data_IF_701984097352
#
_entry.id   IF_701984097352
#
_cell.length_a   1.000
_cell.length_b   1.000
_cell.length_c   1.000
_cell.angle_alpha   90.00
_cell.angle_beta   90.00
_cell.angle_gamma   90.00
#
_symmetry.space_group_name_H-M   'P 1'
#
loop_
_entity.id
_entity.type
_entity.pdbx_description
1 polymer ?
#
# COMPACT_ATOMS: atom_id res chain seq x y z
N UNK A 1 -29.17 -90.68 31.70
CA UNK A 1 -30.35 -91.43 31.78
C UNK A 1 -31.00 -90.79 30.26
N UNK A 2 -30.73 -90.85 29.17
CA UNK A 2 -32.02 -90.71 28.10
C UNK A 2 -33.57 -91.63 28.22
N UNK A 3 -34.37 -91.42 27.43
CA UNK A 3 -34.50 -90.34 25.98
C UNK A 3 -35.15 -89.51 26.09
N UNK A 4 -36.06 -88.71 25.05
CA UNK A 4 -35.75 -89.19 23.75
C UNK A 4 -36.40 -87.94 22.98
N UNK A 5 -35.80 -87.38 21.89
CA UNK A 5 -35.88 -87.54 20.53
C UNK A 5 -36.63 -86.95 20.19
N UNK A 6 -37.08 -85.66 19.20
CA UNK A 6 -37.69 -85.74 17.85
C UNK A 6 -36.92 -84.87 17.08
N UNK A 7 -37.11 -84.97 15.58
CA UNK A 7 -36.05 -84.39 14.62
C UNK A 7 -36.22 -83.00 14.32
N UNK A 8 -35.24 -82.64 13.31
CA UNK A 8 -35.00 -81.43 12.69
C UNK A 8 -36.07 -81.65 11.21
N UNK A 9 -36.43 -81.12 10.61
CA UNK A 9 -36.18 -80.27 9.29
C UNK A 9 -35.63 -79.14 8.94
N UNK A 10 -34.38 -78.78 8.63
CA UNK A 10 -33.80 -78.18 7.92
C UNK A 10 -34.37 -77.32 6.92
N UNK A 11 -34.62 -75.97 7.07
CA UNK A 11 -34.62 -74.89 6.19
C UNK A 11 -33.79 -74.88 4.88
N UNK A 12 -33.23 -75.08 4.12
CA UNK A 12 -32.28 -74.67 2.70
C UNK A 12 -32.75 -73.19 2.71
N UNK A 13 -32.71 -72.03 3.39
CA UNK A 13 -33.06 -70.77 3.32
C UNK A 13 -32.26 -69.61 4.09
N UNK A 14 -31.09 -69.47 3.79
CA UNK A 14 -30.46 -68.51 4.47
C UNK A 14 -30.03 -67.55 3.08
N UNK A 15 -31.56 -67.33 3.13
CA UNK A 15 -32.18 -66.46 2.04
C UNK A 15 -31.08 -64.87 2.68
N UNK A 16 -30.45 -64.39 1.37
CA UNK A 16 -29.18 -62.99 1.68
C UNK A 16 -29.96 -61.86 2.07
N UNK A 17 -29.76 -60.81 3.08
CA UNK A 17 -30.15 -59.85 3.86
C UNK A 17 -30.65 -59.11 2.27
N UNK A 18 -32.31 -58.76 2.20
CA UNK A 18 -32.76 -58.27 1.04
C UNK A 18 -32.75 -56.86 1.57
N UNK A 19 -31.50 -56.54 0.30
CA UNK A 19 -31.30 -55.09 -0.36
C UNK A 19 -32.30 -54.12 0.42
N UNK A 20 -32.52 -53.65 0.92
CA UNK A 20 -33.76 -52.53 1.77
C UNK A 20 -33.96 -51.91 0.23
N UNK A 21 -35.14 -52.58 -0.17
CA UNK A 21 -35.38 -51.19 -1.77
C UNK A 21 -36.16 -50.45 -0.94
N UNK A 22 -36.16 -49.50 -0.37
CA UNK A 22 -36.13 -47.98 -0.50
C UNK A 22 -37.96 -48.30 -0.83
N UNK A 23 -39.06 -48.05 -0.14
CA UNK A 23 -39.98 -48.05 -0.68
C UNK A 23 -40.87 -46.27 -1.63
N UNK A 24 -41.49 -46.79 -2.78
CA UNK A 24 -41.90 -45.56 -3.67
C UNK A 24 -42.09 -44.12 -2.71
N UNK A 25 -42.73 -44.27 -1.39
CA UNK A 25 -42.55 -43.27 -0.78
C UNK A 25 -41.47 -43.03 0.29
N UNK A 26 -40.99 -44.04 0.50
CA UNK A 26 -39.45 -43.31 1.16
C UNK A 26 -38.59 -42.68 0.44
N UNK A 27 -38.39 -42.99 -0.94
CA UNK A 27 -37.98 -42.46 -2.14
C UNK A 27 -37.92 -41.15 -1.43
N UNK A 28 -39.68 -40.87 -2.00
CA UNK A 28 -39.79 -39.31 -2.23
C UNK A 28 -39.75 -38.65 -1.27
N UNK A 29 -39.80 -39.00 -0.04
CA UNK A 29 -39.69 -37.92 1.49
C UNK A 29 -37.68 -38.15 1.74
N UNK A 30 -37.27 -39.26 1.13
CA UNK A 30 -35.13 -38.88 0.88
C UNK A 30 -35.19 -37.63 -0.28
N UNK A 31 -36.07 -37.95 -1.25
CA UNK A 31 -35.44 -36.57 -2.16
C UNK A 31 -35.94 -35.86 -1.47
N UNK A 32 -36.97 -35.46 -1.16
CA UNK A 32 -37.27 -33.98 -0.16
C UNK A 32 -36.26 -33.77 1.05
N UNK A 33 -36.32 -34.57 1.86
CA UNK A 33 -34.90 -34.34 2.92
C UNK A 33 -34.00 -33.75 2.19
N UNK A 34 -33.61 -34.28 1.10
CA UNK A 34 -31.98 -34.23 0.33
C UNK A 34 -32.43 -32.56 -0.29
N UNK A 35 -33.65 -32.62 -1.14
CA UNK A 35 -33.65 -31.32 -1.65
C UNK A 35 -33.80 -29.96 -0.47
N UNK A 36 -34.47 -30.25 0.76
CA UNK A 36 -34.13 -29.14 1.74
C UNK A 36 -32.76 -28.79 2.14
N UNK A 37 -31.99 -29.99 2.55
CA UNK A 37 -30.79 -29.91 3.27
C UNK A 37 -29.85 -29.46 2.20
N UNK A 38 -29.78 -29.80 0.81
CA UNK A 38 -29.07 -29.17 -0.46
C UNK A 38 -29.42 -27.56 -0.28
N UNK A 39 -30.99 -27.49 -0.35
CA UNK A 39 -31.21 -25.58 -0.29
C UNK A 39 -30.22 -24.94 1.04
N UNK A 40 -30.84 -25.86 2.38
CA UNK A 40 -30.29 -24.66 4.06
C UNK A 40 -28.64 -24.96 3.39
N UNK A 41 -27.78 -25.96 3.05
CA UNK A 41 -26.20 -26.01 2.77
C UNK A 41 -26.05 -24.56 1.38
N UNK A 42 -26.83 -24.84 0.31
CA UNK A 42 -26.23 -23.66 -0.49
C UNK A 42 -26.97 -22.43 0.13
N UNK A 43 -27.82 -22.30 0.93
CA UNK A 43 -27.99 -21.11 1.72
C UNK A 43 -26.90 -20.20 2.64
N UNK A 44 -27.03 -21.08 3.38
CA UNK A 44 -25.07 -21.31 4.43
C UNK A 44 -24.15 -20.84 3.48
N UNK A 45 -23.77 -21.20 2.82
CA UNK A 45 -22.65 -20.96 1.64
C UNK A 45 -22.48 -19.93 1.10
N UNK A 46 -23.77 -19.40 1.04
CA UNK A 46 -23.72 -17.95 0.03
C UNK A 46 -23.73 -17.43 1.79
N UNK A 47 -24.09 -16.74 2.62
CA UNK A 47 -24.26 -16.41 3.20
C UNK A 47 -23.03 -16.04 4.26
N UNK A 48 -21.98 -17.11 4.35
CA UNK A 48 -20.72 -17.13 4.65
C UNK A 48 -19.75 -16.65 4.06
N UNK A 49 -19.77 -16.99 1.95
CA UNK A 49 -19.27 -16.37 0.92
C UNK A 49 -19.25 -14.93 1.04
N UNK A 50 -20.69 -14.18 1.50
CA UNK A 50 -20.94 -12.60 1.48
C UNK A 50 -20.60 -11.91 2.28
N UNK A 51 -20.73 -12.69 4.09
CA UNK A 51 -19.95 -12.48 4.91
C UNK A 51 -18.22 -11.92 5.13
N UNK A 52 -17.08 -13.18 4.44
CA UNK A 52 -16.28 -13.46 4.03
C UNK A 52 -15.82 -12.20 2.80
N UNK A 53 -16.65 -12.12 1.94
CA UNK A 53 -16.50 -10.77 1.53
C UNK A 53 -16.44 -9.85 1.95
N UNK A 54 -17.39 -9.15 2.52
CA UNK A 54 -17.55 -8.01 2.98
C UNK A 54 -16.46 -7.73 4.01
N UNK A 55 -16.05 -8.63 4.50
CA UNK A 55 -15.12 -8.18 5.72
C UNK A 55 -13.96 -8.09 5.13
N UNK A 56 -13.49 -8.90 3.97
CA UNK A 56 -12.15 -8.40 3.41
C UNK A 56 -12.55 -7.17 2.38
N UNK A 57 -13.37 -6.95 2.43
CA UNK A 57 -13.91 -4.98 1.49
C UNK A 57 -13.56 -4.45 2.49
N UNK A 58 -13.72 -4.64 3.83
CA UNK A 58 -13.74 -3.16 4.99
C UNK A 58 -12.59 -3.46 5.65
N UNK A 59 -11.72 -4.81 5.68
CA UNK A 59 -10.64 -4.87 5.67
C UNK A 59 -9.56 -4.27 4.62
N UNK A 60 -9.61 -4.26 3.56
CA UNK A 60 -9.04 -3.82 2.61
C UNK A 60 -7.99 -2.66 2.69
N UNK A 61 -8.95 -1.36 2.77
CA UNK A 61 -8.29 -0.04 3.02
C UNK A 61 -7.34 -0.40 4.32
N UNK A 62 -8.12 -0.79 5.13
CA UNK A 62 -7.44 -0.79 6.71
C UNK A 62 -6.15 -1.76 6.88
N UNK A 63 -5.99 -2.34 5.83
CA UNK A 63 -4.98 -3.62 5.47
C UNK A 63 -3.49 -2.67 4.87
N UNK A 64 -4.17 -2.10 3.74
CA UNK A 64 -3.42 -0.45 2.92
C UNK A 64 -3.08 0.57 3.78
N UNK A 65 -3.67 1.11 4.64
CA UNK A 65 -3.48 2.22 5.77
C UNK A 65 -2.19 1.46 6.76
N UNK A 66 -3.06 0.34 7.36
CA UNK A 66 -1.81 -0.36 8.40
C UNK A 66 -0.32 -0.41 7.62
N UNK A 67 0.01 -1.67 6.29
CA UNK A 67 0.66 -1.62 6.11
C UNK A 67 1.53 -0.45 5.67
N UNK A 68 0.94 0.64 5.10
CA UNK A 68 1.99 1.57 4.97
C UNK A 68 2.47 2.34 6.35
N UNK A 69 1.34 2.70 6.88
CA UNK A 69 1.92 3.39 8.34
C UNK A 69 3.34 2.33 9.00
N UNK A 70 3.05 1.01 9.13
CA UNK A 70 4.19 0.13 9.31
C UNK A 70 5.46 0.14 8.72
N UNK A 71 5.19 0.12 7.28
CA UNK A 71 6.21 0.48 6.43
C UNK A 71 7.03 1.53 6.32
N UNK A 72 6.31 3.33 6.54
CA UNK A 72 6.95 4.70 7.13
C UNK A 72 7.22 4.51 8.73
N UNK A 73 6.95 3.82 9.48
CA UNK A 73 7.31 4.03 10.68
C UNK A 73 8.87 2.65 11.59
N UNK A 74 8.68 2.06 11.15
CA UNK A 74 9.38 0.99 11.18
C UNK A 74 10.83 1.06 10.37
N UNK A 75 10.67 1.30 9.15
CA UNK A 75 12.02 1.46 8.00
C UNK A 75 11.81 2.81 7.74
N UNK A 76 13.52 3.18 8.21
CA UNK A 76 14.34 4.23 8.17
C UNK A 76 14.55 4.94 6.96
N UNK A 77 14.94 3.49 5.35
CA UNK A 77 14.91 4.28 4.33
C UNK A 77 13.48 5.22 3.97
N UNK A 78 12.15 3.83 4.43
CA UNK A 78 10.97 4.41 3.51
C UNK A 78 10.87 5.60 4.59
N UNK A 79 11.11 5.95 5.73
CA UNK A 79 10.71 7.48 6.32
C UNK A 79 11.80 8.02 5.93
N UNK A 80 13.23 8.22 5.52
CA UNK A 80 13.60 9.02 5.05
C UNK A 80 13.36 9.59 3.44
N UNK A 81 13.11 8.68 2.88
CA UNK A 81 12.39 8.95 1.32
C UNK A 81 10.89 9.69 1.10
N UNK A 82 10.58 9.48 2.48
CA UNK A 82 9.08 10.90 2.78
C UNK A 82 9.68 11.78 3.18
N UNK A 83 10.84 11.79 3.56
CA UNK A 83 10.91 13.82 4.92
C UNK A 83 11.75 14.40 3.82
N UNK A 84 12.99 13.28 2.95
CA UNK A 84 14.22 14.23 2.35
C UNK A 84 13.61 14.85 1.35
N UNK A 85 12.76 15.21 0.50
CA UNK A 85 12.61 15.69 -0.29
C UNK A 85 11.81 17.23 0.55
N UNK A 86 11.23 17.61 1.18
CA UNK A 86 10.94 18.62 1.93
C UNK A 86 12.28 19.51 2.13
N UNK A 87 12.99 19.59 2.04
CA UNK A 87 13.81 20.11 2.12
C UNK A 87 14.76 21.15 0.93
N UNK A 88 13.77 20.27 -0.11
CA UNK A 88 13.96 20.66 -1.59
C UNK A 88 12.85 21.62 -1.77
N UNK A 89 12.22 21.54 -1.27
CA UNK A 89 10.29 22.21 -1.81
C UNK A 89 10.45 23.60 -1.20
N UNK A 90 10.37 24.52 -2.22
CA UNK A 90 9.77 25.72 -1.84
C UNK A 90 8.78 26.22 -0.62
N UNK A 91 7.84 26.27 -0.72
CA UNK A 91 7.04 26.46 0.08
C UNK A 91 7.29 25.85 1.10
N UNK A 92 8.18 25.39 1.82
CA UNK A 92 9.08 24.79 2.77
C UNK A 92 10.20 25.66 3.69
N UNK A 93 11.23 25.54 2.24
CA UNK A 93 12.15 26.25 2.68
C UNK A 93 11.80 28.11 2.70
N UNK A 94 10.56 28.70 2.30
CA UNK A 94 10.46 29.78 2.37
C UNK A 94 10.41 30.24 4.12
N UNK A 95 8.88 29.04 4.42
CA UNK A 95 8.90 28.85 5.83
C UNK A 95 9.83 29.40 7.17
N UNK A 96 10.82 28.14 6.76
CA UNK A 96 12.41 28.49 7.14
C UNK A 96 13.06 28.95 7.24
N UNK A 97 13.21 29.96 5.77
CA UNK A 97 13.89 30.98 5.86
C UNK A 97 13.58 32.21 6.59
N UNK A 98 11.88 32.51 6.07
CA UNK A 98 11.38 33.46 6.87
C UNK A 98 12.00 33.33 8.59
N UNK A 99 11.02 32.11 8.85
CA UNK A 99 11.36 31.82 10.50
C UNK A 99 12.93 32.32 11.22
N UNK A 100 13.68 31.67 10.10
CA UNK A 100 15.40 31.87 10.57
C UNK A 100 15.69 33.29 10.41
N UNK A 101 14.95 34.03 9.57
CA UNK A 101 16.02 35.56 9.22
C UNK A 101 15.12 36.41 10.22
N UNK A 102 13.84 36.27 10.50
CA UNK A 102 13.02 37.09 11.55
C UNK A 102 13.73 36.63 13.19
N UNK A 103 14.06 35.59 13.62
CA UNK A 103 14.64 34.83 14.52
C UNK A 103 15.82 35.64 14.94
N UNK A 104 16.83 35.67 13.76
CA UNK A 104 18.05 36.69 14.14
C UNK A 104 17.98 37.96 13.64
N UNK A 105 17.20 38.35 12.75
CA UNK A 105 17.01 40.46 12.88
C UNK A 105 16.23 40.70 13.98
N UNK A 106 15.58 39.64 14.95
CA UNK A 106 14.87 40.10 16.30
C UNK A 106 15.93 40.12 17.30
N UNK A 107 17.17 39.39 16.80
CA UNK A 107 18.18 38.78 18.17
C UNK A 107 19.15 39.53 17.48
N UNK A 108 19.32 40.30 16.82
CA UNK A 108 19.99 42.07 16.63
C UNK A 108 19.26 43.33 16.98
N UNK A 109 20.15 43.88 17.84
CA UNK A 109 19.69 44.88 18.69
C UNK A 109 19.83 46.42 18.00
N UNK A 110 19.38 46.80 16.85
CA UNK A 110 19.18 47.47 16.21
C UNK A 110 19.39 48.65 16.37
N UNK A 111 18.12 49.00 17.58
CA UNK A 111 17.65 49.75 18.02
C UNK A 111 18.90 50.57 19.02
N UNK A 112 19.32 49.47 19.82
CA UNK A 112 20.35 49.88 20.63
C UNK A 112 21.76 50.60 19.85
N UNK A 113 22.16 50.03 19.05
CA UNK A 113 23.08 51.13 17.49
C UNK A 113 22.19 52.28 17.39
N UNK A 114 21.45 52.41 17.05
CA UNK A 114 20.43 53.76 16.42
C UNK A 114 20.29 54.37 17.68
N UNK A 115 20.34 54.14 18.77
CA UNK A 115 20.10 55.04 20.22
C UNK A 115 21.14 55.22 20.60
N UNK A 116 22.26 54.76 20.39
CA UNK A 116 23.87 54.71 20.66
C UNK A 116 24.21 55.96 19.76
N UNK A 117 24.23 56.04 18.41
CA UNK A 117 24.41 56.82 17.77
C UNK A 117 23.61 58.27 17.91
N UNK A 118 21.98 58.33 18.34
CA UNK A 118 21.52 59.34 18.61
C UNK A 118 22.50 60.42 19.92
N UNK A 119 22.73 59.59 21.05
CA UNK A 119 23.41 60.20 22.09
C UNK A 119 24.25 60.67 22.01
N UNK A 120 25.27 60.02 20.85
CA UNK A 120 26.64 60.30 20.83
C UNK A 120 26.19 61.77 19.97
N UNK A 121 25.17 61.92 19.27
CA UNK A 121 24.92 63.30 18.36
C UNK A 121 24.36 64.23 19.32
N UNK A 122 23.70 63.76 20.05
CA UNK A 122 23.19 65.02 21.10
C UNK A 122 24.24 65.17 21.42
N UNK A 123 25.05 64.71 22.56
CA UNK A 123 26.58 65.15 23.59
C UNK A 123 27.12 65.72 22.52
N UNK A 124 27.58 65.35 21.27
CA UNK A 124 28.47 66.85 20.18
C UNK A 124 27.55 67.70 19.96
N UNK A 125 26.32 68.12 20.44
CA UNK A 125 25.48 69.18 20.28
C UNK A 125 24.95 69.42 18.60
N UNK A 126 24.66 67.81 18.11
CA UNK A 126 24.59 68.27 16.82
C UNK A 126 23.02 68.94 16.52
N UNK A 127 22.62 69.62 15.28
CA UNK A 127 21.42 70.28 15.52
C UNK A 127 20.20 69.25 15.55
N UNK A 128 18.76 69.44 15.70
CA UNK A 128 17.67 68.62 15.59
C UNK A 128 17.39 67.49 14.93
N UNK A 129 17.45 68.24 13.31
CA UNK A 129 17.60 67.19 12.07
C UNK A 129 18.16 66.35 11.96
N UNK A 130 19.74 66.74 12.42
CA UNK A 130 20.84 65.53 12.22
C UNK A 130 20.52 64.45 13.29
N UNK A 131 19.95 64.99 14.38
CA UNK A 131 19.75 63.69 15.74
C UNK A 131 18.13 62.84 15.08
N UNK A 132 17.06 63.91 14.77
CA UNK A 132 15.85 62.96 14.17
C UNK A 132 16.07 61.96 12.89
N UNK A 133 17.00 62.72 12.06
CA UNK A 133 17.49 61.74 10.97
C UNK A 133 18.37 60.49 11.62
N UNK A 134 19.35 60.23 12.46
CA UNK A 134 19.64 59.07 12.80
C UNK A 134 18.64 57.97 13.54
N UNK A 135 17.50 59.00 13.99
CA UNK A 135 16.54 57.82 14.78
C UNK A 135 16.08 57.33 13.56
N UNK A 136 15.27 58.21 12.30
CA UNK A 136 14.79 57.38 11.00
C UNK A 136 15.38 56.24 10.64
N UNK A 137 16.90 55.88 11.04
CA UNK A 137 17.79 55.12 10.28
C UNK A 137 17.31 53.31 10.59
N UNK A 138 16.42 53.44 12.29
CA UNK A 138 16.26 52.45 12.80
C UNK A 138 15.24 50.61 11.61
N UNK A 139 14.13 51.49 11.01
CA UNK A 139 13.61 50.86 10.09
C UNK A 139 14.85 50.62 8.68
N UNK A 140 15.42 51.61 7.90
CA UNK A 140 16.50 51.11 6.80
C UNK A 140 17.48 50.24 7.63
N UNK A 141 18.43 50.49 8.07
CA UNK A 141 19.11 50.06 9.25
C UNK A 141 18.68 48.19 8.98
N UNK A 142 17.44 48.10 10.27
CA UNK A 142 16.96 46.77 10.16
C UNK A 142 16.41 45.96 8.66
N UNK A 143 15.81 46.74 7.88
CA UNK A 143 15.43 46.17 6.98
C UNK A 143 17.02 45.98 5.94
N UNK A 144 18.38 46.66 5.68
CA UNK A 144 19.57 46.18 5.60
C UNK A 144 20.14 45.11 6.25
N UNK A 145 19.58 44.88 7.20
CA UNK A 145 20.45 43.12 8.30
C UNK A 145 18.81 42.36 7.61
N UNK A 146 18.06 42.55 7.94
CA UNK A 146 16.96 41.44 7.25
C UNK A 146 17.39 40.88 5.39
N UNK A 147 18.19 42.24 4.61
CA UNK A 147 18.42 41.43 3.38
C UNK A 147 19.48 40.66 3.50
N UNK A 148 20.56 40.74 3.99
CA UNK A 148 21.79 40.32 4.22
C UNK A 148 21.36 38.57 5.12
N UNK A 149 20.69 38.81 5.81
CA UNK A 149 20.62 37.46 6.75
C UNK A 149 19.95 36.75 5.73
N UNK A 150 18.32 36.86 5.24
CA UNK A 150 17.82 36.91 4.01
C UNK A 150 18.49 36.30 3.38
N UNK A 151 19.08 36.45 2.51
CA UNK A 151 19.97 36.10 1.59
C UNK A 151 21.25 34.82 1.93
N UNK A 152 21.54 34.97 2.84
CA UNK A 152 22.59 34.47 3.14
C UNK A 152 21.82 32.98 3.95
N UNK A 153 20.61 32.93 4.61
CA UNK A 153 19.67 32.07 5.14
C UNK A 153 19.40 31.49 3.72
N UNK A 154 18.96 31.94 2.91
CA UNK A 154 18.47 31.00 1.56
C UNK A 154 19.43 30.68 0.83
N UNK A 155 20.72 31.35 0.96
CA UNK A 155 21.89 30.57 0.31
C UNK A 155 22.16 28.97 0.94
N UNK A 156 22.46 29.41 2.59
CA UNK A 156 22.41 27.99 3.24
C UNK A 156 21.61 26.50 2.91
N UNK A 157 19.92 27.38 2.61
CA UNK A 157 18.56 26.46 2.75
C UNK A 157 18.77 26.38 1.95
N UNK A 158 18.53 26.80 0.55
CA UNK A 158 18.93 25.87 -1.26
C UNK A 158 20.25 24.90 -1.09
N UNK A 159 20.87 24.84 -0.29
CA UNK A 159 22.39 23.94 -0.65
C UNK A 159 22.02 22.58 -0.54
N UNK A 160 22.75 22.25 -1.41
CA UNK A 160 23.04 20.76 -1.12
C UNK A 160 23.60 20.29 -0.16
N UNK A 161 24.21 20.83 0.02
CA UNK A 161 24.85 20.39 1.88
C UNK A 161 24.11 20.37 3.10
N UNK A 162 22.88 21.26 2.54
CA UNK A 162 21.58 21.56 3.47
C UNK A 162 21.01 20.53 3.71
N UNK A 163 21.10 19.92 1.97
CA UNK A 163 20.11 18.52 1.97
C UNK A 163 20.47 17.66 2.41
N UNK A 164 21.83 17.07 2.20
CA UNK A 164 22.76 16.09 2.92
C UNK A 164 22.50 16.07 4.39
N UNK A 165 23.04 17.37 4.73
CA UNK A 165 22.60 17.08 6.35
C UNK A 165 21.30 17.00 6.80
N UNK A 166 20.24 17.63 6.25
CA UNK A 166 18.74 17.22 6.40
C UNK A 166 18.45 15.88 6.39
N UNK A 167 18.50 14.95 5.43
CA UNK A 167 18.76 13.83 5.09
C UNK A 167 19.64 12.79 6.85
N UNK A 168 20.76 13.10 6.49
CA UNK A 168 21.49 12.63 7.39
C UNK A 168 21.14 12.54 8.90
N UNK A 169 20.20 13.52 9.31
CA UNK A 169 20.17 14.00 10.43
C UNK A 169 18.43 13.15 10.94
N UNK A 170 17.65 14.11 9.84
CA UNK A 170 16.69 12.62 9.88
C UNK A 170 17.19 11.04 10.21
N UNK A 171 17.81 10.64 8.91
CA UNK A 171 18.12 8.94 9.03
C UNK A 171 18.80 9.02 10.33
N UNK A 172 19.48 9.57 11.27
CA UNK A 172 20.00 9.25 12.78
C UNK A 172 19.27 8.82 13.42
N UNK A 173 18.10 10.48 13.64
CA UNK A 173 17.24 10.69 14.52
C UNK A 173 16.09 9.54 14.25
N UNK A 174 15.70 9.09 13.31
CA UNK A 174 14.43 8.02 13.43
C UNK A 174 15.35 6.63 13.51
N UNK A 175 16.57 6.45 12.84
CA UNK A 175 17.15 5.18 13.38
C UNK A 175 17.32 5.19 15.09
N UNK A 176 17.55 6.30 15.59
CA UNK A 176 17.55 5.83 16.74
C UNK A 176 16.27 5.79 18.24
N UNK A 177 15.34 6.38 17.69
CA UNK A 177 13.72 6.27 17.80
C UNK A 177 13.30 4.62 17.64
N UNK A 178 13.43 4.40 16.30
CA UNK A 178 12.89 2.71 16.19
C UNK A 178 13.83 1.80 16.98
N UNK A 179 15.19 2.25 16.94
CA UNK A 179 16.16 1.16 17.83
C UNK A 179 15.33 0.71 19.27
N UNK A 180 14.69 2.18 19.97
CA UNK A 180 14.49 2.09 20.80
C UNK A 180 12.41 1.74 21.26
N UNK A 181 12.08 1.91 20.16
CA UNK A 181 10.91 1.21 19.98
C UNK A 181 10.60 -0.02 19.97
N UNK A 182 11.28 -0.71 19.14
CA UNK A 182 11.64 -2.22 19.00
C UNK A 182 12.72 -2.96 20.23
N UNK A 183 13.86 -2.20 20.63
CA UNK A 183 14.18 -2.61 21.51
C UNK A 183 15.57 -3.46 20.77
N UNK A 184 15.62 -3.46 19.82
CA UNK A 184 16.69 -3.97 18.95
C UNK A 184 18.03 -3.24 19.53
N UNK A 185 18.95 -4.23 19.98
CA UNK A 185 20.70 -3.75 20.55
C UNK A 185 21.31 -3.52 19.91
N UNK A 186 20.94 -3.16 19.03
CA UNK A 186 22.27 -2.66 17.77
C UNK A 186 22.41 -0.91 18.11
N UNK A 187 23.30 -0.90 19.14
CA UNK A 187 23.25 0.19 19.99
C UNK A 187 23.11 0.40 21.71
N UNK A 188 23.60 1.54 22.02
CA UNK A 188 24.24 1.63 23.46
C UNK A 188 22.88 1.83 24.46
N UNK A 189 22.00 0.75 24.46
CA UNK A 189 20.91 0.52 25.50
C UNK A 189 20.47 -0.62 26.09
N UNK A 190 21.21 0.01 27.09
CA UNK A 190 20.67 -1.13 27.93
C UNK A 190 19.43 -0.91 29.54
N UNK A 191 18.66 -1.51 28.58
CA UNK A 191 17.40 -1.85 29.32
C UNK A 191 17.40 -2.79 30.65
N UNK A 192 18.10 -2.52 31.89
CA UNK A 192 17.82 -2.70 33.29
C UNK A 192 16.92 -2.03 34.01
N UNK A 193 15.70 -2.96 34.56
CA UNK A 193 14.91 -2.64 35.51
C UNK A 193 13.93 -1.19 34.91
N UNK A 194 13.14 -1.09 33.78
CA UNK A 194 12.38 -0.40 33.31
C UNK A 194 12.70 0.69 32.55
N UNK A 195 14.11 0.95 33.17
CA UNK A 195 14.50 2.50 32.70
C UNK A 195 14.72 2.55 31.34
N UNK A 196 14.73 3.04 30.20
CA UNK A 196 15.36 3.10 29.07
C UNK A 196 16.67 4.53 28.83
N UNK A 197 17.70 4.16 29.77
CA UNK A 197 18.61 5.84 29.62
C UNK A 197 19.30 5.42 28.33
N UNK A 198 19.62 6.98 27.43
CA UNK A 198 20.15 7.17 26.42
C UNK A 198 21.58 7.58 26.88
N UNK A 199 22.22 6.14 26.36
CA UNK A 199 23.69 6.96 26.64
C UNK A 199 24.24 7.33 25.56
N UNK A 200 24.21 8.65 25.56
CA UNK A 200 25.22 9.41 25.06
C UNK A 200 26.58 9.44 25.10
N UNK A 201 27.24 8.78 25.94
CA UNK A 201 28.58 8.39 25.77
C UNK A 201 29.14 9.10 24.22
N UNK A 202 29.12 8.21 23.55
CA UNK A 202 29.65 8.57 22.16
C UNK A 202 29.56 10.11 21.71
N UNK A 203 28.70 10.64 21.89
CA UNK A 203 28.65 11.74 21.61
C UNK A 203 29.57 12.99 22.93
N UNK A 204 29.15 12.77 23.97
CA UNK A 204 29.67 13.02 25.22
C UNK A 204 31.74 13.19 24.99
N UNK A 205 32.03 12.15 24.55
CA UNK A 205 33.31 11.34 24.32
C UNK A 205 33.59 12.12 23.02
N UNK A 206 33.24 12.60 22.29
CA UNK A 206 33.30 13.42 21.01
C UNK A 206 33.38 15.31 21.22
N UNK A 207 32.94 15.03 22.30
CA UNK A 207 32.94 16.51 22.70
C UNK A 207 33.92 16.46 23.91
N UNK A 208 34.22 15.66 24.59
CA UNK A 208 35.29 15.88 25.77
C UNK A 208 36.60 15.83 25.02
N UNK A 209 36.85 14.75 23.60
CA UNK A 209 38.48 14.55 22.95
C UNK A 209 38.53 15.82 22.11
N UNK A 210 37.52 17.01 21.36
CA UNK A 210 37.70 18.49 20.98
C UNK A 210 38.21 19.02 22.13
N UNK A 211 37.37 19.16 22.63
CA UNK A 211 37.39 20.13 24.50
C UNK A 211 39.19 20.11 25.00
N UNK A 212 39.76 19.08 24.91
CA UNK A 212 41.07 18.66 25.25
C UNK A 212 41.62 18.72 24.46
N UNK A 213 41.92 18.51 22.41
CA UNK A 213 42.71 18.80 21.51
C UNK A 213 42.66 20.70 21.61
N UNK A 214 41.47 21.50 22.00
CA UNK A 214 41.46 22.64 22.12
C UNK A 214 41.99 23.35 23.51
N UNK A 215 42.58 22.51 24.34
CA UNK A 215 43.48 22.94 25.34
C UNK A 215 42.41 23.20 26.97
N UNK A 216 41.62 22.37 26.61
CA UNK A 216 40.52 22.57 28.38
C UNK A 216 40.79 21.14 28.77
N UNK A 217 41.92 21.04 29.64
CA UNK A 217 42.09 19.73 29.96
C UNK A 217 41.30 19.47 30.80
N UNK A 218 40.86 20.21 31.56
CA UNK A 218 39.15 20.17 32.37
C UNK A 218 38.13 19.59 32.53
N UNK A 219 37.94 19.34 30.54
CA UNK A 219 36.87 18.60 30.32
C UNK A 219 37.51 16.68 30.69
N UNK A 220 38.60 16.55 30.55
CA UNK A 220 38.85 15.35 31.14
C UNK A 220 38.42 14.30 32.37
N UNK A 221 37.55 15.65 33.14
CA UNK A 221 37.24 15.26 34.55
C UNK A 221 35.38 15.12 34.57
N UNK A 222 35.21 15.13 33.52
CA UNK A 222 33.63 14.80 33.36
C UNK A 222 33.37 13.48 33.82
N UNK A 223 32.08 13.35 34.58
CA UNK A 223 32.24 11.63 35.45
C UNK A 223 31.25 11.41 34.44
N UNK A 224 31.15 10.06 34.16
CA UNK A 224 30.63 8.87 33.29
C UNK A 224 29.04 9.09 33.69
N UNK A 225 28.82 9.50 35.11
CA UNK A 225 27.41 9.63 35.56
C UNK A 225 26.35 10.67 34.50
N UNK A 226 27.32 11.46 33.59
CA UNK A 226 26.40 12.58 33.54
C UNK A 226 26.12 11.87 32.12
N UNK A 227 26.38 10.72 31.22
CA UNK A 227 26.29 10.00 30.24
C UNK A 227 24.86 9.78 30.06
N UNK A 228 24.40 9.55 31.02
CA UNK A 228 22.79 9.37 30.60
C UNK A 228 21.66 10.32 30.97
N UNK A 229 20.96 10.38 30.14
CA UNK A 229 19.88 11.75 29.96
C UNK A 229 18.35 10.85 29.94
N UNK A 230 17.64 10.70 30.92
CA UNK A 230 16.26 10.87 31.10
C UNK A 230 15.33 11.27 29.91
N UNK A 231 15.38 10.95 28.52
CA UNK A 231 14.76 11.65 27.48
C UNK A 231 13.21 11.31 28.10
N UNK A 232 12.30 9.88 28.23
CA UNK A 232 11.17 9.76 28.54
C UNK A 232 10.80 9.11 29.80
N UNK A 233 9.18 9.52 30.21
CA UNK A 233 8.94 8.73 31.02
C UNK A 233 8.55 7.21 30.39
N UNK A 234 8.77 6.57 31.59
CA UNK A 234 8.89 4.75 31.58
C UNK A 234 7.54 4.60 30.89
N UNK A 235 6.64 4.49 31.50
CA UNK A 235 5.07 4.33 31.01
C UNK A 235 4.63 5.04 30.05
N UNK A 236 4.81 6.07 29.05
CA UNK A 236 5.05 6.48 28.05
C UNK A 236 5.50 5.54 26.86
N UNK A 237 6.89 5.11 27.16
CA UNK A 237 7.35 4.61 26.29
C UNK A 237 7.46 2.64 26.15
N UNK A 238 7.01 2.32 27.61
CA UNK A 238 5.55 1.06 27.25
C UNK A 238 4.43 1.03 26.29
N UNK A 239 3.82 2.26 26.53
CA UNK A 239 2.99 2.17 25.61
C UNK A 239 3.32 2.71 23.89
N UNK A 240 4.25 3.08 23.42
CA UNK A 240 4.97 3.35 22.33
C UNK A 240 5.58 1.75 22.31
N UNK A 241 6.43 1.37 22.89
CA UNK A 241 6.78 -0.34 22.55
C UNK A 241 5.69 -1.13 22.01
N UNK A 242 4.73 -1.39 22.72
CA UNK A 242 3.35 -2.25 22.56
C UNK A 242 2.66 -1.35 21.61
N UNK A 243 2.44 -0.55 21.01
CA UNK A 243 1.91 0.12 19.89
C UNK A 243 2.67 -0.57 18.55
N UNK A 244 4.30 -0.32 18.37
CA UNK A 244 5.19 -0.56 17.85
C UNK A 244 4.88 -1.81 17.60
N UNK A 245 4.38 -3.17 18.69
CA UNK A 245 4.67 -4.55 18.19
C UNK A 245 3.20 -4.52 17.89
N UNK A 246 1.98 -4.07 18.37
CA UNK A 246 1.06 -4.27 17.65
C UNK A 246 1.19 -3.89 15.97
N UNK A 247 1.93 -2.40 15.57
CA UNK A 247 1.94 -2.14 14.36
C UNK A 247 2.69 -3.65 13.31
N UNK A 248 3.81 -3.88 14.18
CA UNK A 248 3.95 -4.67 13.68
C UNK A 248 3.33 -6.42 12.50
N UNK A 249 2.64 -6.26 13.54
CA UNK A 249 2.31 -7.70 13.82
C UNK A 249 0.75 -7.18 12.72
N UNK A 250 -0.13 -6.24 12.76
CA UNK A 250 -1.18 -5.69 12.01
C UNK A 250 -0.65 -5.49 10.73
N UNK A 251 0.45 -4.44 10.86
CA UNK A 251 1.12 -4.16 9.26
C UNK A 251 1.40 -5.08 7.96
N UNK A 252 2.52 -6.62 9.29
CA UNK A 252 2.37 -7.34 8.48
C UNK A 252 0.99 -8.50 7.96
N UNK A 253 0.45 -9.01 9.03
CA UNK A 253 -0.52 -9.77 8.60
C UNK A 253 -2.45 -9.55 8.42
N UNK A 254 -2.47 -8.34 8.27
CA UNK A 254 -3.41 -7.97 8.36
C UNK A 254 -3.80 -7.60 6.33
N UNK A 255 -2.80 -7.21 5.41
CA UNK A 255 -2.34 -7.55 4.12
C UNK A 255 -2.68 -8.97 3.63
N UNK A 256 -2.14 -9.76 4.71
CA UNK A 256 -2.34 -11.90 4.26
C UNK A 256 -3.95 -12.07 4.55
N UNK A 257 -4.00 -11.68 5.94
CA UNK A 257 -5.48 -12.01 6.04
C UNK A 257 -6.49 -11.28 5.35
N UNK A 258 -6.15 -10.19 4.63
CA UNK A 258 -6.97 -9.62 3.89
C UNK A 258 -7.46 -10.70 2.45
N UNK A 259 -6.28 -10.90 1.87
CA UNK A 259 -6.18 -11.33 0.86
C UNK A 259 -6.67 -13.10 0.49
N UNK A 260 -6.10 -13.51 2.09
CA UNK A 260 -6.90 -15.18 2.30
C UNK A 260 -8.83 -14.98 2.78
N UNK A 261 -9.10 -14.15 2.92
CA UNK A 261 -10.66 -13.82 3.41
C UNK A 261 -11.06 -13.72 1.76
N UNK A 262 -10.38 -12.34 0.90
CA UNK A 262 -10.97 -12.59 -0.36
C UNK A 262 -10.85 -13.86 -0.76
N UNK A 263 -9.63 -14.55 -1.23
CA UNK A 263 -9.78 -16.08 -1.77
C UNK A 263 -10.48 -16.95 -1.38
N UNK A 264 -10.67 -17.09 0.40
CA UNK A 264 -11.81 -18.10 0.95
C UNK A 264 -13.11 -17.76 0.14
N UNK A 265 -13.11 -16.47 0.56
CA UNK A 265 -14.89 -15.69 -0.23
C UNK A 265 -14.92 -16.05 -1.86
N UNK A 266 -14.32 -16.40 -2.53
CA UNK A 266 -14.38 -16.64 -3.81
C UNK A 266 -13.85 -18.09 -3.93
N UNK A 267 -13.51 -18.80 -3.29
CA UNK A 267 -13.44 -20.36 -3.33
C UNK A 267 -15.06 -21.31 -2.63
N UNK A 268 -15.42 -20.61 -1.56
CA UNK A 268 -16.67 -21.21 -0.96
C UNK A 268 -17.59 -21.00 -1.77
N UNK A 269 -17.71 -19.66 -2.88
CA UNK A 269 -18.97 -19.17 -3.86
C UNK A 269 -19.05 -20.17 -5.21
N UNK A 270 -20.42 -20.75 -5.38
CA UNK A 270 -20.95 -21.23 -6.12
C UNK A 270 -20.30 -21.20 -7.61
N UNK A 271 -20.10 -20.00 -7.98
CA UNK A 271 -19.55 -19.06 -9.05
C UNK A 271 -18.19 -18.41 -9.04
N UNK A 272 -17.24 -18.91 -8.87
CA UNK A 272 -15.88 -18.38 -8.49
C UNK A 272 -15.71 -17.32 -9.36
N UNK A 273 -16.15 -17.75 -10.59
CA UNK A 273 -15.64 -16.28 -11.74
C UNK A 273 -16.32 -15.12 -11.18
N UNK A 274 -17.45 -15.10 -10.98
CA UNK A 274 -18.84 -13.97 -11.05
C UNK A 274 -18.52 -13.81 -9.26
N UNK A 275 -17.74 -13.66 -8.65
CA UNK A 275 -17.63 -13.46 -7.43
C UNK A 275 -15.70 -12.59 -7.72
N UNK A 276 -14.88 -13.31 -7.98
CA UNK A 276 -14.17 -12.30 -8.81
C UNK A 276 -13.79 -11.28 -9.48
N UNK A 277 -14.49 -11.02 -9.86
CA UNK A 277 -15.64 -9.70 -10.49
C UNK A 277 -16.19 -8.80 -9.33
N UNK A 278 -16.92 -9.39 -8.79
CA UNK A 278 -17.05 -8.69 -7.42
C UNK A 278 -16.32 -8.18 -6.54
N UNK A 279 -15.64 -8.93 -6.41
CA UNK A 279 -13.94 -9.12 -5.56
C UNK A 279 -13.09 -8.19 -6.13
N UNK A 280 -13.21 -8.05 -7.33
CA UNK A 280 -12.08 -6.93 -7.70
C UNK A 280 -12.82 -5.64 -8.01
N UNK A 281 -14.15 -5.38 -8.88
CA UNK A 281 -15.17 -3.94 -8.52
C UNK A 281 -15.23 -3.64 -6.85
N UNK A 282 -14.97 -4.56 -6.02
CA UNK A 282 -15.49 -4.30 -4.81
C UNK A 282 -14.58 -3.77 -4.11
N UNK A 283 -13.05 -4.27 -4.16
CA UNK A 283 -11.80 -3.54 -4.18
C UNK A 283 -11.48 -2.51 -4.44
N UNK A 284 -11.90 -2.14 -6.03
CA UNK A 284 -11.57 -1.05 -6.24
C UNK A 284 -12.34 -0.10 -5.97
N UNK A 285 -13.67 0.04 -5.16
CA UNK A 285 -14.04 0.58 -4.95
C UNK A 285 -13.80 1.47 -3.70
N UNK A 286 -13.40 0.07 -3.07
CA UNK A 286 -12.92 0.67 -1.64
C UNK A 286 -11.54 1.18 -1.70
N UNK A 287 -10.64 0.96 -2.61
CA UNK A 287 -9.35 1.86 -2.67
C UNK A 287 -9.85 3.56 -3.18
N UNK A 288 -11.11 3.57 -3.96
CA UNK A 288 -11.33 4.98 -4.90
C UNK A 288 -12.01 5.38 -3.00
N UNK A 289 -12.92 4.71 -2.16
CA UNK A 289 -13.12 5.61 -1.12
C UNK A 289 -12.06 6.07 -0.23
N UNK A 290 -10.65 5.24 -0.43
CA UNK A 290 -9.43 5.23 0.92
C UNK A 290 -9.11 6.88 -0.24
N UNK A 291 -9.49 7.01 -1.46
CA UNK A 291 -8.41 8.19 -1.85
C UNK A 291 -9.25 9.53 -1.98
N UNK A 292 -10.21 9.17 -1.54
CA UNK A 292 -11.52 10.14 -1.37
C UNK A 292 -11.52 10.67 0.33
N UNK A 293 -11.28 9.66 1.10
CA UNK A 293 -10.84 9.64 2.60
C UNK A 293 -9.99 10.70 2.50
N UNK A 294 -8.36 10.25 2.37
CA UNK A 294 -7.28 11.04 1.79
C UNK A 294 -7.71 12.59 1.16
N UNK A 295 -8.19 12.95 0.35
CA UNK A 295 -8.63 14.11 -0.26
C UNK A 295 -9.49 14.80 1.03
N UNK A 296 -10.07 14.45 2.10
CA UNK A 296 -11.03 14.60 2.53
C UNK A 296 -10.71 15.43 4.15
N UNK A 297 -9.56 14.50 4.35
CA UNK A 297 -8.37 14.25 5.12
C UNK A 297 -7.09 15.74 5.30
N UNK A 298 -6.93 15.81 3.72
CA UNK A 298 -6.60 17.34 3.43
C UNK A 298 -6.88 18.15 3.39
N UNK A 299 -7.90 18.25 3.71
CA UNK A 299 -8.97 19.73 3.83
C UNK A 299 -9.05 19.48 5.00
N UNK A 300 -9.25 18.79 5.63
CA UNK A 300 -9.50 19.26 7.57
C UNK A 300 -7.86 19.35 8.07
N UNK A 301 -7.30 19.13 7.83
CA UNK A 301 -5.61 19.08 7.86
C UNK A 301 -5.61 20.68 7.58
N UNK A 302 -5.69 20.82 6.33
CA UNK A 302 -5.39 22.81 5.61
C UNK A 302 -6.48 23.30 6.56
N UNK A 303 -7.67 23.46 6.78
CA UNK A 303 -8.33 24.14 7.69
C UNK A 303 -8.39 24.22 9.34
N UNK A 304 -7.60 23.08 9.31
CA UNK A 304 -6.93 23.38 11.10
C UNK A 304 -5.78 23.51 11.24
N UNK A 305 -5.08 24.16 10.65
CA UNK A 305 -3.82 24.79 10.38
C UNK A 305 -3.81 26.41 10.29
N UNK A 306 -3.37 27.07 11.18
CA UNK A 306 -3.55 28.58 11.15
C UNK A 306 -3.00 29.16 10.75
N UNK A 307 -3.47 30.02 9.03
CA UNK A 307 -2.43 30.60 8.49
C UNK A 307 -1.02 31.45 8.98
N UNK A 308 -0.96 32.35 10.28
CA UNK A 308 -0.01 32.79 11.37
C UNK A 308 0.99 31.53 11.34
N UNK A 309 0.74 30.31 11.67
CA UNK A 309 1.71 29.34 12.22
C UNK A 309 2.32 28.24 10.75
N UNK A 310 1.39 28.39 9.75
CA UNK A 310 2.46 27.61 8.52
C UNK A 310 1.52 28.07 7.54
N UNK A 311 2.31 28.85 6.47
CA UNK A 311 1.50 28.93 4.95
C UNK A 311 0.70 27.83 4.50
N UNK A 312 -0.74 27.81 3.94
CA UNK A 312 -1.28 26.91 3.41
C UNK A 312 -0.26 26.33 2.00
N UNK A 313 0.27 26.52 1.17
CA UNK A 313 0.74 25.66 0.46
C UNK A 313 2.12 25.02 1.16
N UNK A 314 2.90 25.23 2.47
CA UNK A 314 3.70 24.85 3.17
C UNK A 314 2.96 23.39 3.39
N UNK A 315 1.82 23.44 4.14
CA UNK A 315 1.38 22.57 5.28
C UNK A 315 0.66 21.94 3.43
N UNK A 316 0.20 21.96 2.61
CA UNK A 316 -0.64 21.01 1.65
C UNK A 316 0.96 20.41 0.82
N UNK A 317 2.10 20.46 0.79
CA UNK A 317 3.05 19.95 0.66
C UNK A 317 3.56 19.39 1.34
N UNK A 318 4.05 19.42 2.68
CA UNK A 318 3.98 18.23 3.87
C UNK A 318 3.18 17.40 3.89
N UNK A 319 1.90 17.42 3.23
CA UNK A 319 0.76 16.88 3.95
C UNK A 319 1.10 15.23 2.06
N UNK A 320 1.26 16.28 1.37
CA UNK A 320 1.12 15.20 0.35
C UNK A 320 2.24 14.41 0.06
N UNK A 321 3.33 14.91 0.81
CA UNK A 321 4.72 13.96 0.73
C UNK A 321 4.44 13.10 1.71
N UNK A 322 4.22 13.33 3.02
CA UNK A 322 3.71 12.02 3.37
C UNK A 322 2.94 11.04 2.89
N UNK A 323 1.32 11.50 2.05
CA UNK A 323 0.29 10.45 2.09
C UNK A 323 0.72 10.16 0.09
N UNK A 324 2.22 10.59 -0.27
CA UNK A 324 2.65 9.99 -1.57
C UNK A 324 2.40 8.69 -2.09
N UNK A 325 3.52 7.81 -0.46
CA UNK A 325 3.22 6.05 -1.29
C UNK A 325 2.11 5.43 -0.91
N UNK A 326 1.19 6.14 0.43
CA UNK A 326 0.05 5.57 0.51
C UNK A 326 -0.97 5.58 -0.50
N UNK A 327 -0.91 6.64 -1.07
CA UNK A 327 -1.66 7.32 -2.66
C UNK A 327 -1.74 6.24 -3.80
N UNK A 328 0.61 5.99 -3.84
CA UNK A 328 0.59 5.76 -5.16
C UNK A 328 0.62 3.99 -4.95
N UNK A 329 0.35 3.29 -3.65
CA UNK A 329 0.03 2.38 -3.46
C UNK A 329 -1.39 1.79 -3.35
N UNK A 330 -2.29 2.95 -2.85
CA UNK A 330 -3.60 2.47 -3.22
C UNK A 330 -4.40 2.90 -4.75
N UNK A 331 -3.35 3.73 -5.39
CA UNK A 331 -3.57 3.95 -7.18
C UNK A 331 -3.34 2.34 -7.86
N UNK A 332 -2.17 2.30 -7.41
CA UNK A 332 -1.62 0.22 -7.55
C UNK A 332 -2.45 -0.42 -7.68
N UNK A 333 -3.21 -1.13 -6.11
CA UNK A 333 -4.47 -1.64 -6.03
C UNK A 333 -5.59 -1.87 -6.70
N UNK A 334 -5.77 -0.44 -7.44
CA UNK A 334 -6.86 0.21 -8.14
C UNK A 334 -6.61 -0.02 -8.98
N UNK A 335 -5.58 -0.19 -10.02
CA UNK A 335 -5.17 -0.43 -11.51
C UNK A 335 -5.37 -1.90 -11.40
N UNK A 336 -4.71 -2.88 -10.57
CA UNK A 336 -4.94 -3.92 -10.37
C UNK A 336 -6.52 -4.63 -10.26
N UNK A 337 -7.30 -3.68 -9.31
CA UNK A 337 -8.38 -4.19 -9.34
C UNK A 337 -9.36 -3.98 -10.51
N UNK A 338 -8.85 -2.99 -11.02
CA UNK A 338 -9.99 -2.54 -12.40
C UNK A 338 -9.62 -3.44 -13.36
N UNK A 339 -8.34 -3.80 -13.47
CA UNK A 339 -8.03 -4.55 -14.75
C UNK A 339 -8.26 -6.22 -14.42
N UNK A 340 -8.44 -6.25 -13.01
CA UNK A 340 -8.72 -7.87 -12.90
C UNK A 340 -10.18 -7.94 -12.81
N UNK A 341 -10.96 -7.10 -12.80
CA UNK A 341 -12.65 -6.74 -13.17
C UNK A 341 -12.55 -7.13 -14.60
N UNK A 342 -12.07 -6.38 -15.41
CA UNK A 342 -12.19 -6.35 -16.91
C UNK A 342 -11.85 -7.83 -17.48
N UNK A 343 -10.37 -8.47 -16.49
CA UNK A 343 -10.19 -9.64 -17.18
C UNK A 343 -11.44 -10.65 -16.60
N UNK A 344 -11.49 -10.68 -15.46
CA UNK A 344 -13.01 -11.96 -15.47
C UNK A 344 -14.26 -11.27 -15.98
N UNK A 345 -14.77 -9.66 -16.69
CA UNK A 345 -15.89 -9.73 -17.27
C UNK A 345 -15.84 -9.95 -18.83
N UNK A 346 -14.33 -9.78 -19.38
CA UNK A 346 -13.85 -10.39 -20.22
C UNK A 346 -13.94 -12.16 -20.82
N UNK A 347 -13.65 -12.74 -19.51
CA UNK A 347 -13.53 -14.02 -19.69
C UNK A 347 -14.87 -14.73 -19.19
N UNK A 348 -15.59 -13.78 -18.51
CA UNK A 348 -17.12 -14.40 -17.58
C UNK A 348 -18.10 -14.68 -18.75
N UNK A 349 -18.95 -15.12 -18.02
CA UNK A 349 -20.42 -15.86 -18.97
C UNK A 349 -21.43 -14.97 -19.21
N UNK A 350 -21.14 -13.88 -18.49
CA UNK A 350 -21.92 -12.63 -18.47
C UNK A 350 -22.19 -12.17 -20.33
N UNK A 351 -24.01 -11.33 -19.89
CA UNK A 351 -24.53 -10.93 -20.64
C UNK A 351 -23.51 -10.09 -21.87
N UNK A 352 -22.72 -9.30 -21.71
CA UNK A 352 -22.04 -8.42 -22.40
C UNK A 352 -20.94 -9.70 -23.30
N UNK A 353 -20.85 -10.41 -22.60
CA UNK A 353 -20.09 -11.37 -23.85
C UNK A 353 -20.37 -11.88 -24.60
N UNK A 354 -21.82 -11.91 -25.02
CA UNK A 354 -22.82 -12.63 -26.50
C UNK A 354 -22.58 -11.19 -26.75
N UNK A 355 -23.10 -10.08 -26.79
CA UNK A 355 -22.73 -8.58 -27.52
C UNK A 355 -21.43 -8.78 -28.57
N UNK A 356 -20.30 -9.27 -27.55
CA UNK A 356 -18.64 -8.97 -28.09
C UNK A 356 -18.63 -10.12 -28.67
N UNK A 357 -19.57 -11.33 -28.85
CA UNK A 357 -19.01 -12.45 -29.32
C UNK A 357 -20.23 -12.11 -30.68
N UNK A 358 -21.34 -11.99 -30.76
CA UNK A 358 -21.93 -12.07 -31.92
C UNK A 358 -21.15 -10.74 -32.57
N UNK A 359 -21.03 -9.36 -32.27
CA UNK A 359 -19.89 -8.70 -33.59
C UNK A 359 -18.48 -9.39 -33.83
N UNK A 360 -18.19 -10.21 -32.88
CA UNK A 360 -16.72 -10.75 -33.22
C UNK A 360 -16.93 -11.91 -34.39
N UNK A 361 -17.82 -12.94 -34.36
CA UNK A 361 -18.40 -13.78 -34.97
C UNK A 361 -19.14 -12.81 -36.49
N UNK A 362 -19.55 -12.00 -36.24
CA UNK A 362 -19.52 -11.33 -37.51
C UNK A 362 -18.62 -10.83 -38.06
N UNK A 363 -17.58 -10.15 -37.90
CA UNK A 363 -16.36 -9.89 -38.26
C UNK A 363 -15.50 -11.01 -38.65
N UNK A 364 -15.39 -12.14 -37.75
CA UNK A 364 -14.61 -13.38 -38.50
C UNK A 364 -15.42 -14.45 -39.57
N UNK A 365 -16.73 -14.14 -39.04
CA UNK A 365 -17.08 -14.66 -40.84
C UNK A 365 -16.65 -14.28 -41.62
N UNK A 366 -16.69 -12.69 -41.70
CA UNK A 366 -16.20 -11.69 -43.05
C UNK A 366 -14.76 -12.05 -43.26
N UNK A 367 -13.69 -12.03 -42.50
CA UNK A 367 -12.31 -12.09 -42.18
C UNK A 367 -12.11 -13.92 -43.21
N UNK A 368 -12.85 -14.70 -42.18
CA UNK A 368 -12.22 -16.30 -42.14
C UNK A 368 -13.05 -16.33 -43.78
N UNK A 369 -13.79 -15.98 -44.55
CA UNK A 369 -14.35 -15.90 -45.96
C UNK A 369 -13.38 -15.26 -46.92
N UNK A 370 -12.46 -14.36 -46.52
CA UNK A 370 -11.51 -13.73 -46.85
C UNK A 370 -10.20 -14.15 -47.05
N UNK A 371 -9.41 -15.08 -46.09
CA UNK A 371 -8.55 -15.92 -45.83
C UNK A 371 -8.74 -17.18 -46.26
N UNK A 372 -10.10 -17.34 -46.50
CA UNK A 372 -9.95 -19.56 -46.89
C UNK A 372 -9.54 -18.88 -48.44
N UNK A 373 -9.91 -17.90 -48.98
CA UNK A 373 -9.97 -17.69 -50.89
C UNK A 373 -8.55 -17.48 -51.10
N UNK A 374 -7.45 -17.42 -49.97
CA UNK A 374 -6.44 -17.19 -50.38
C UNK A 374 -5.54 -18.93 -49.74
N UNK A 375 -5.99 -19.63 -49.23
CA UNK A 375 -5.45 -20.74 -48.95
C UNK A 375 -4.41 -21.26 -47.90
N UNK A 376 -3.99 -20.15 -46.88
CA UNK A 376 -3.49 -20.69 -45.78
C UNK A 376 -4.06 -21.09 -44.87
N UNK A 377 -3.86 -22.85 -44.43
CA UNK A 377 -4.06 -23.84 -43.51
C UNK A 377 -3.08 -24.08 -42.46
N UNK A 378 -3.26 -23.39 -41.30
CA UNK A 378 -3.11 -23.66 -40.50
C UNK A 378 -3.41 -24.86 -39.93
N UNK A 379 -2.23 -25.88 -39.32
CA UNK A 379 -2.15 -27.02 -39.45
C UNK A 379 -2.67 -27.52 -37.77
N UNK A 380 -2.32 -28.54 -37.15
CA UNK A 380 -2.44 -29.56 -35.93
C UNK A 380 -2.44 -28.49 -34.68
N UNK A 381 -1.38 -28.13 -34.92
CA UNK A 381 -0.80 -26.96 -33.56
C UNK A 381 -1.98 -26.18 -32.72
N UNK A 382 -3.09 -25.38 -33.99
CA UNK A 382 -3.99 -25.30 -32.90
C UNK A 382 -4.51 -25.72 -31.89
N UNK A 383 -5.14 -27.07 -32.32
CA UNK A 383 -5.64 -27.62 -31.70
C UNK A 383 -5.40 -28.20 -30.26
N UNK A 384 -4.13 -28.29 -29.86
CA UNK A 384 -3.64 -28.38 -28.48
C UNK A 384 -3.62 -27.32 -27.79
N UNK A 385 -3.45 -25.87 -28.14
CA UNK A 385 -3.66 -25.05 -27.31
C UNK A 385 -4.35 -24.33 -27.05
N UNK A 386 -6.28 -25.08 -27.88
CA UNK A 386 -7.28 -24.92 -27.57
C UNK A 386 -7.67 -25.31 -26.25
N UNK A 387 -7.04 -26.93 -26.39
CA UNK A 387 -7.33 -27.51 -25.12
C UNK A 387 -6.56 -26.70 -23.54
N UNK A 388 -5.86 -26.72 -23.55
CA UNK A 388 -5.25 -25.77 -22.85
C UNK A 388 -5.11 -24.34 -22.47
N UNK A 389 -6.07 -24.04 -23.19
CA UNK A 389 -6.34 -22.24 -23.34
C UNK A 389 -7.39 -21.98 -22.03
N UNK A 390 -7.63 -22.90 -20.96
CA UNK A 390 -7.98 -22.44 -19.12
C UNK A 390 -6.33 -22.50 -18.36
N UNK A 391 -5.69 -23.31 -18.57
CA UNK A 391 -4.56 -23.40 -17.99
C UNK A 391 -3.64 -22.21 -18.09
N UNK A 392 -3.15 -22.07 -19.58
CA UNK A 392 -2.49 -20.99 -20.06
C UNK A 392 -3.13 -19.39 -19.38
N UNK A 393 -4.21 -19.37 -19.68
CA UNK A 393 -4.88 -18.05 -18.86
C UNK A 393 -4.80 -18.06 -17.49
N UNK A 394 -4.78 -19.06 -16.55
CA UNK A 394 -4.58 -19.19 -15.39
C UNK A 394 -2.86 -18.95 -15.27
N UNK A 395 -1.97 -19.55 -15.65
CA UNK A 395 -0.70 -19.68 -15.59
C UNK A 395 0.18 -17.97 -15.78
N UNK A 396 -0.94 -17.21 -16.86
CA UNK A 396 -0.76 -15.84 -17.17
C UNK A 396 -1.01 -14.59 -16.50
N UNK A 397 -2.24 -15.33 -15.68
CA UNK A 397 -2.64 -14.71 -14.69
C UNK A 397 -1.86 -14.78 -13.19
N UNK A 398 -1.63 -15.81 -12.78
CA UNK A 398 -0.90 -16.13 -11.82
C UNK A 398 0.55 -15.27 -11.72
N UNK A 399 1.35 -15.86 -12.87
CA UNK A 399 2.57 -14.78 -13.35
C UNK A 399 2.93 -13.47 -13.11
N UNK A 400 1.49 -12.91 -13.64
CA UNK A 400 1.15 -11.40 -13.58
C UNK A 400 1.56 -11.17 -11.96
N UNK A 401 0.01 -12.03 -11.67
CA UNK A 401 -0.08 -11.88 -9.90
C UNK A 401 1.61 -12.08 -8.90
N UNK A 402 1.68 -13.03 -9.66
CA UNK A 402 3.46 -13.47 -8.22
C UNK A 402 4.57 -12.49 -8.48
N UNK A 403 4.37 -11.63 -10.35
CA UNK A 403 5.44 -10.89 -10.59
C UNK A 403 5.30 -9.77 -10.05
N UNK A 404 4.02 -9.10 -9.53
CA UNK A 404 3.72 -8.17 -8.92
C UNK A 404 4.03 -8.39 -7.58
N UNK A 405 3.28 -9.08 -7.05
CA UNK A 405 3.89 -9.32 -5.25
C UNK A 405 5.26 -9.87 -5.24
N UNK A 406 5.78 -10.34 -5.95
CA UNK A 406 7.26 -10.62 -6.13
C UNK A 406 8.69 -9.10 -6.27
N UNK A 407 7.68 -8.27 -7.00
CA UNK A 407 7.87 -6.56 -7.15
C UNK A 407 7.98 -5.75 -6.32
N UNK A 408 9.22 -5.89 -5.36
CA UNK A 408 9.41 -4.81 -4.57
C UNK A 408 9.36 -3.26 -4.12
N UNK A 409 9.16 -2.78 -5.45
CA UNK A 409 9.34 -1.67 -5.28
C UNK A 409 8.27 -0.95 -7.12
N UNK A 410 6.62 -2.07 -7.27
CA UNK A 410 6.15 -1.37 -8.66
C UNK A 410 6.00 0.24 -8.67
N UNK A 411 6.11 1.12 -9.28
CA UNK A 411 5.74 2.47 -10.01
C UNK A 411 4.28 1.96 -10.57
N UNK A 412 3.41 2.98 -10.55
CA UNK A 412 2.30 2.75 -11.10
C UNK A 412 2.27 3.07 -13.08
N UNK A 413 3.58 3.41 -13.19
CA UNK A 413 3.79 3.48 -14.84
C UNK A 413 4.30 1.45 -15.10
N UNK A 414 4.66 1.14 -14.36
CA UNK A 414 5.33 -0.26 -14.65
C UNK A 414 4.29 -1.20 -14.18
N UNK A 415 3.19 -0.92 -13.47
CA UNK A 415 1.85 -1.71 -13.18
C UNK A 415 1.49 -1.21 -14.39
N UNK A 416 0.95 -0.58 -15.20
CA UNK A 416 0.22 -0.43 -16.13
C UNK A 416 1.06 -0.79 -17.40
N UNK A 417 2.37 -0.97 -17.35
CA UNK A 417 3.09 -1.28 -18.40
C UNK A 417 3.09 -2.36 -18.32
N UNK A 418 3.27 -3.50 -17.26
CA UNK A 418 3.04 -5.02 -17.35
C UNK A 418 2.04 -5.28 -17.45
N UNK A 419 0.55 -5.06 -16.77
CA UNK A 419 -0.40 -5.14 -17.33
C UNK A 419 -0.92 -5.37 -18.56
N UNK A 420 -0.67 -3.99 -18.88
CA UNK A 420 -0.80 -3.89 -20.58
C UNK A 420 -0.14 -5.06 -21.16
N UNK A 421 0.99 -5.21 -21.23
CA UNK A 421 1.56 -6.51 -21.87
C UNK A 421 0.59 -8.31 -21.92
N UNK A 422 0.24 -8.09 -20.06
CA UNK A 422 -0.63 -9.17 -19.93
C UNK A 422 -1.60 -9.71 -20.83
N UNK A 423 -2.38 -7.78 -20.64
CA UNK A 423 -3.64 -7.53 -21.61
C UNK A 423 -3.46 -8.40 -23.16
N UNK A 424 -2.63 -7.57 -23.64
CA UNK A 424 -2.15 -7.88 -24.86
C UNK A 424 -1.67 -8.99 -25.18
N UNK A 425 -0.86 -9.87 -24.86
CA UNK A 425 -0.71 -11.37 -24.68
C UNK A 425 -2.23 -11.92 -24.61
N UNK A 426 -2.69 -11.74 -23.72
CA UNK A 426 -4.42 -12.40 -23.59
C UNK A 426 -5.30 -12.33 -25.38
N UNK A 427 -5.41 -11.39 -25.89
CA UNK A 427 -5.83 -10.20 -26.85
C UNK A 427 -4.94 -11.64 -28.18
N UNK A 428 -3.77 -11.24 -27.81
CA UNK A 428 -3.21 -12.54 -29.01
C UNK A 428 -3.43 -13.53 -28.91
N UNK A 429 -3.47 -14.63 -27.60
CA UNK A 429 -3.97 -15.74 -27.30
C UNK A 429 -5.10 -15.78 -27.78
N UNK A 430 -6.34 -14.61 -28.19
CA UNK A 430 -7.43 -15.15 -28.33
C UNK A 430 -7.74 -15.18 -29.53
N UNK A 431 -6.77 -14.11 -30.31
CA UNK A 431 -6.95 -13.99 -31.60
C UNK A 431 -6.29 -15.54 -32.54
N UNK A 432 -5.16 -15.94 -32.23
CA UNK A 432 -5.15 -17.23 -32.39
C UNK A 432 -5.92 -18.07 -32.63
N UNK A 433 -6.56 -18.68 -30.96
CA UNK A 433 -7.80 -19.55 -30.81
C UNK A 433 -8.85 -19.23 -31.53
N UNK A 434 -9.16 -17.99 -32.07
CA UNK A 434 -9.92 -17.91 -32.76
C UNK A 434 -9.84 -18.25 -34.59
N UNK A 435 -8.91 -18.61 -34.66
CA UNK A 435 -8.46 -18.78 -36.10
C UNK A 435 -8.70 -20.06 -36.56
N UNK A 436 -9.12 -21.04 -35.30
CA UNK A 436 -9.46 -22.63 -35.79
C UNK A 436 -11.16 -22.37 -35.14
N UNK A 437 -12.01 -22.81 -36.76
CA UNK A 437 -13.27 -23.29 -37.06
C UNK A 437 -13.81 -22.65 -37.45
N UNK A 438 -15.45 -23.19 -38.46
CA UNK A 438 -15.81 -24.31 -38.37
C UNK A 438 -16.11 -24.91 -39.93
N UNK A 439 -15.05 -25.83 -40.04
CA UNK A 439 -15.28 -26.40 -41.46
C UNK A 439 -15.39 -27.95 -41.61
N UNK A 440 -14.41 -28.78 -40.52
CA UNK A 440 -15.00 -30.13 -40.39
C UNK A 440 -16.07 -30.85 -40.46
N UNK A 441 -17.14 -30.24 -39.49
CA UNK A 441 -18.42 -31.12 -39.51
C UNK A 441 -19.45 -30.61 -41.04
N UNK A 442 -18.78 -30.01 -42.07
CA UNK A 442 -19.38 -30.55 -43.14
C UNK A 442 -18.68 -32.13 -43.71
N UNK A 443 -17.91 -32.78 -43.34
CA UNK A 443 -17.27 -34.17 -43.81
C UNK A 443 -17.69 -35.05 -44.08
N UNK A 444 -18.08 -35.18 -42.19
CA UNK A 444 -18.77 -36.27 -41.39
C UNK A 444 -20.15 -36.76 -41.85
N UNK A 445 -20.74 -35.73 -42.78
CA UNK A 445 -22.18 -36.04 -43.03
C UNK A 445 -23.08 -35.98 -44.23
N UNK A 446 -21.77 -36.69 -45.22
CA UNK A 446 -22.01 -37.16 -46.78
C UNK A 446 -22.67 -38.32 -46.48
N UNK A 447 -24.06 -38.83 -46.77
CA UNK A 447 -24.77 -40.27 -46.68
C UNK A 447 -24.04 -41.15 -47.38
N UNK A 448 -23.73 -42.42 -46.47
CA UNK A 448 -23.65 -43.57 -47.68
C UNK A 448 -24.21 -44.61 -47.68
N UNK A 449 -25.50 -44.26 -49.16
CA UNK A 449 -26.01 -45.34 -49.99
C UNK A 449 -26.64 -44.30 -51.08
N UNK A 450 -26.66 -44.93 -52.12
CA UNK A 450 -26.17 -46.29 -52.90
C UNK A 450 -25.99 -46.59 -54.07
N UNK A 451 -25.55 -46.94 -54.72
CA UNK A 451 -25.42 -48.01 -56.21
C UNK A 451 -24.60 -48.98 -56.66
N UNK A 452 -24.75 -49.77 -56.96
CA UNK A 452 -25.84 -49.88 -58.32
C UNK A 452 -26.95 -50.14 -58.28
#
# INVERSE_FOLDING_TARGET
MNPAASPDPRHPGEAADPQHVMTADERAEYERLRRHAAVRHRRIRRAGSTLLLLAALLLAPVAVVAAWVQDTVSDTDRYVETVAPLASEPPVQDVVINRLTDRVVNNVDVRAVTDALVRTLQDAGAPPRVVDGAASLEGPLRNAVRTVVDRTVTRVITSDAFQQAWEGANRRSHAAVVNMLTGDREGAVTSEGGTVRLDVGEVVDQVRERLVDEGFDKAAAIPDADRTITLFESEQLGKAQDAMRLLDVLGAWLPVLTVVLAALAVWTAPAHRVMLMITATGVGVMMVVLLVALAVLRRAYLDSVPPTALPADAAAVIYDSFVRFLRDSTLTLLVVAVITALVACLYGPGRLARGVRATADRATTATGGALARRGVRTGATGRRLAEHRKWTTGVVMAAGALTLVLWNHPTVAAVVLVLGIALAVLIILAILASATGPADRAADQAPQQAAP
#
